data_IF_730335328687
#
_entry.id   IF_730335328687
#
_cell.length_a   1.000
_cell.length_b   1.000
_cell.length_c   1.000
_cell.angle_alpha   90.00
_cell.angle_beta   90.00
_cell.angle_gamma   90.00
#
_symmetry.space_group_name_H-M   'P 1'
#
loop_
_entity.id
_entity.type
_entity.pdbx_description
1 polymer ?
#
# COMPACT_ATOMS: atom_id res chain seq x y z
N UNK A 1 -23.21 -4.69 18.68
CA UNK A 1 -21.85 -3.70 18.89
C UNK A 1 -22.62 -2.44 18.60
N UNK A 2 -22.55 -1.21 19.72
CA UNK A 2 -23.41 -0.25 19.21
C UNK A 2 -22.76 0.74 17.72
N UNK A 3 -23.59 0.75 16.86
CA UNK A 3 -22.89 2.03 15.57
C UNK A 3 -22.18 2.83 16.25
N UNK A 4 -22.21 4.29 16.95
CA UNK A 4 -21.59 4.78 17.38
C UNK A 4 -20.32 4.39 18.03
N UNK A 5 -20.12 3.48 18.50
CA UNK A 5 -18.77 3.04 19.61
C UNK A 5 -18.15 2.69 18.08
N UNK A 6 -18.64 2.42 17.40
CA UNK A 6 -17.80 1.40 16.03
C UNK A 6 -17.47 2.07 14.98
N UNK A 7 -18.13 3.71 15.12
CA UNK A 7 -17.77 4.36 14.09
C UNK A 7 -16.83 5.42 15.07
N UNK A 8 -16.77 5.85 16.04
CA UNK A 8 -16.17 6.83 16.95
C UNK A 8 -14.94 5.68 17.01
N UNK A 9 -14.25 4.99 16.89
CA UNK A 9 -13.19 4.06 17.10
C UNK A 9 -12.36 3.72 15.87
N UNK A 10 -13.38 3.86 14.45
CA UNK A 10 -12.83 3.93 13.12
C UNK A 10 -11.94 5.03 13.12
N UNK A 11 -13.36 6.51 13.64
CA UNK A 11 -12.69 7.61 13.62
C UNK A 11 -11.52 8.04 13.74
N UNK A 12 -11.64 7.54 14.86
CA UNK A 12 -10.23 8.24 16.13
C UNK A 12 -8.54 7.39 15.38
N UNK A 13 -9.15 6.25 15.27
CA UNK A 13 -7.79 5.51 14.21
C UNK A 13 -7.82 6.58 12.85
N UNK A 14 -8.14 6.56 12.02
CA UNK A 14 -8.44 7.16 10.79
C UNK A 14 -7.60 8.76 10.92
N UNK A 15 -8.49 9.11 12.02
CA UNK A 15 -7.48 10.92 12.52
C UNK A 15 -5.81 10.68 12.92
N UNK A 16 -6.18 10.16 13.80
CA UNK A 16 -4.49 9.11 14.25
C UNK A 16 -3.45 8.84 12.86
N UNK A 17 -4.11 7.88 11.94
CA UNK A 17 -3.15 7.54 10.96
C UNK A 17 -3.31 9.01 10.13
N UNK A 18 -3.91 10.05 10.09
CA UNK A 18 -3.33 11.47 9.68
C UNK A 18 -2.27 12.30 9.99
N UNK A 19 -2.45 12.29 11.85
CA UNK A 19 -1.68 13.10 12.05
C UNK A 19 -0.30 12.80 12.18
N UNK A 20 -0.08 10.77 12.23
CA UNK A 20 1.79 10.53 12.03
C UNK A 20 1.63 10.57 10.56
N UNK A 21 1.23 10.47 9.66
CA UNK A 21 1.11 11.01 8.28
C UNK A 21 1.72 12.36 7.84
N UNK A 22 1.40 13.24 8.90
CA UNK A 22 1.50 14.12 8.91
C UNK A 22 2.96 14.77 9.58
N UNK A 23 3.07 14.09 10.58
CA UNK A 23 3.71 14.05 11.67
C UNK A 23 5.74 13.84 10.51
N UNK A 24 5.19 12.69 10.08
CA UNK A 24 5.80 11.81 9.25
C UNK A 24 6.64 12.74 7.90
N UNK A 25 5.64 13.66 7.42
CA UNK A 25 6.09 14.29 5.74
C UNK A 25 6.56 16.15 6.49
N UNK A 26 6.68 16.23 8.11
CA UNK A 26 7.43 17.17 8.88
C UNK A 26 8.72 16.54 9.10
N UNK A 27 8.65 15.49 9.38
CA UNK A 27 10.16 14.58 9.74
C UNK A 27 11.26 15.12 8.48
N UNK A 28 10.63 14.53 7.55
CA UNK A 28 11.49 13.92 6.74
C UNK A 28 11.30 15.43 5.70
N UNK A 29 10.49 16.70 5.61
CA UNK A 29 11.05 18.10 5.03
C UNK A 29 12.20 18.73 6.17
N UNK A 30 11.93 18.51 7.29
CA UNK A 30 12.97 18.60 8.25
C UNK A 30 14.36 18.17 8.27
N UNK A 31 14.61 17.02 8.04
CA UNK A 31 16.05 15.68 7.66
C UNK A 31 16.18 15.94 6.26
N UNK A 32 15.52 15.74 5.40
CA UNK A 32 16.10 15.75 4.02
C UNK A 32 15.68 16.45 3.22
N UNK A 33 14.69 17.65 3.56
CA UNK A 33 14.58 18.89 2.64
C UNK A 33 14.05 18.46 1.45
N UNK A 34 14.80 19.78 0.05
CA UNK A 34 14.38 19.68 -0.83
C UNK A 34 15.84 19.03 -1.28
N UNK A 35 16.32 17.40 -0.96
CA UNK A 35 17.50 16.70 -1.46
C UNK A 35 17.08 15.63 -2.84
N UNK A 36 18.24 14.91 -3.51
CA UNK A 36 17.88 13.62 -3.66
C UNK A 36 17.52 13.10 -3.14
N UNK A 37 17.55 12.94 -1.70
CA UNK A 37 17.16 11.31 -1.17
C UNK A 37 15.72 11.56 -1.18
N UNK A 38 15.36 12.74 -0.54
CA UNK A 38 13.55 12.85 -0.20
C UNK A 38 13.20 12.90 -1.69
N UNK A 39 13.58 13.00 -2.84
CA UNK A 39 13.06 12.94 -4.57
C UNK A 39 12.58 11.32 -4.29
N UNK A 40 14.25 10.24 -4.68
CA UNK A 40 13.79 9.24 -4.72
C UNK A 40 13.31 8.70 -3.61
N UNK A 41 13.16 8.95 -2.44
CA UNK A 41 12.27 8.47 -1.65
C UNK A 41 10.41 8.19 -2.00
N UNK A 42 10.43 9.76 -2.22
CA UNK A 42 8.87 9.50 -2.47
C UNK A 42 8.35 9.01 -4.12
N UNK A 43 9.53 8.46 -4.47
CA UNK A 43 8.91 8.13 -6.21
C UNK A 43 9.14 6.85 -5.43
N UNK A 44 10.40 5.93 -4.78
CA UNK A 44 9.98 4.56 -3.93
C UNK A 44 8.46 4.35 -3.38
N UNK A 45 8.42 5.37 -2.10
CA UNK A 45 7.41 4.88 -2.03
C UNK A 45 5.96 5.42 -2.72
N UNK A 46 5.58 5.80 -3.79
CA UNK A 46 4.71 6.29 -4.79
C UNK A 46 3.99 4.93 -4.87
N UNK A 47 4.73 3.27 -5.41
CA UNK A 47 4.83 2.70 -6.02
C UNK A 47 3.73 1.20 -5.16
N UNK A 48 4.09 1.46 -3.82
CA UNK A 48 3.55 0.83 -3.03
C UNK A 48 2.21 0.90 -2.48
N UNK A 49 2.14 2.46 -2.59
CA UNK A 49 0.93 3.27 -2.26
C UNK A 49 0.10 3.36 -3.22
N UNK A 50 0.18 3.31 -4.64
CA UNK A 50 -0.32 2.90 -5.36
C UNK A 50 -1.49 1.84 -5.64
N UNK A 51 -0.68 0.67 -5.32
CA UNK A 51 -1.05 -0.39 -5.62
C UNK A 51 -1.82 -0.71 -4.24
N UNK A 52 -1.68 -0.28 -3.03
CA UNK A 52 -2.52 -0.39 -2.17
C UNK A 52 -3.74 0.11 -2.18
N UNK A 53 -3.79 1.64 -2.71
CA UNK A 53 -5.22 2.05 -2.83
C UNK A 53 -5.84 1.64 -4.25
N UNK A 54 -5.19 0.70 -4.91
CA UNK A 54 -5.94 0.06 -6.03
C UNK A 54 -6.31 -1.43 -5.90
N UNK A 55 -6.16 -1.97 -4.73
CA UNK A 55 -5.93 -3.98 -4.83
C UNK A 55 -6.66 -3.32 -3.42
N UNK A 56 -6.36 -2.63 -1.89
CA UNK A 56 -6.68 -3.42 -0.76
C UNK A 56 -7.97 -1.88 -0.16
N UNK A 57 -7.73 -0.79 -0.51
CA UNK A 57 -9.24 0.30 0.00
C UNK A 57 -10.04 0.18 -0.78
N UNK A 58 -10.23 -0.03 -1.61
CA UNK A 58 -11.67 0.26 -2.21
C UNK A 58 -12.28 -0.87 -2.51
N UNK A 59 -11.86 -1.49 -4.16
CA UNK A 59 -12.73 -2.66 -4.31
C UNK A 59 -12.31 -4.15 -3.97
N UNK A 60 -11.28 -4.64 -3.40
CA UNK A 60 -11.38 -5.71 -2.42
C UNK A 60 -12.49 -5.55 -1.23
N UNK A 61 -12.84 -4.34 -0.23
CA UNK A 61 -13.50 -4.62 0.62
C UNK A 61 -15.29 -4.41 -0.04
N UNK A 62 -15.52 -4.15 -1.01
CA UNK A 62 -16.62 -4.03 -1.79
C UNK A 62 -17.15 -5.76 -1.96
N UNK A 63 -15.81 -6.19 -2.61
CA UNK A 63 -16.38 -7.87 -3.19
C UNK A 63 -16.47 -8.92 -1.62
N UNK A 64 -15.44 -8.61 -1.26
CA UNK A 64 -14.90 -9.48 0.14
C UNK A 64 -15.96 -9.22 1.03
N UNK A 65 -16.25 -8.43 1.69
CA UNK A 65 -17.17 -8.46 2.88
C UNK A 65 -18.72 -9.27 2.44
N UNK A 66 -19.39 -8.60 1.48
CA UNK A 66 -20.37 -9.25 1.13
C UNK A 66 -20.28 -10.61 0.97
N UNK A 67 -19.30 -11.27 0.31
CA UNK A 67 -18.98 -12.58 -0.27
C UNK A 67 -18.56 -13.53 1.78
N UNK A 68 -17.94 -12.63 1.94
CA UNK A 68 -17.61 -13.50 3.41
C UNK A 68 -18.26 -13.55 4.41
N UNK A 69 -19.58 -12.32 4.48
CA UNK A 69 -20.98 -12.66 4.92
C UNK A 69 -21.68 -13.81 4.91
N UNK A 70 -21.70 -14.13 3.22
CA UNK A 70 -22.76 -15.06 2.91
C UNK A 70 -22.06 -16.25 3.63
N UNK A 71 -20.91 -16.40 3.24
CA UNK A 71 -20.28 -17.74 3.70
C UNK A 71 -19.85 -17.91 5.17
N UNK A 72 -20.04 -17.20 6.54
CA UNK A 72 -20.24 -16.72 7.20
C UNK A 72 -21.42 -17.32 7.64
N UNK A 73 -23.04 -17.25 6.93
CA UNK A 73 -24.38 -17.65 7.39
C UNK A 73 -24.62 -18.77 7.11
N UNK A 74 -23.57 -20.10 6.37
CA UNK A 74 -23.72 -21.39 6.55
C UNK A 74 -22.96 -21.89 7.22
N UNK A 75 -22.09 -20.39 7.99
CA UNK A 75 -21.33 -21.78 9.37
C UNK A 75 -19.88 -21.06 9.40
N UNK A 76 -19.43 -20.59 10.64
CA UNK A 76 -18.18 -20.41 11.04
C UNK A 76 -16.94 -20.54 10.63
N UNK A 77 -17.18 -22.03 9.91
CA UNK A 77 -15.64 -22.69 9.97
C UNK A 77 -16.06 -22.22 8.11
N UNK A 78 -17.07 -22.52 7.18
CA UNK A 78 -17.47 -21.96 6.32
C UNK A 78 -16.55 -20.25 6.21
N UNK A 79 -17.19 -19.51 6.83
CA UNK A 79 -16.55 -18.78 6.67
C UNK A 79 -14.69 -18.00 6.67
N UNK A 80 -14.45 -19.21 7.62
CA UNK A 80 -12.93 -19.26 8.37
C UNK A 80 -12.16 -19.59 6.98
N UNK A 81 -12.68 -20.40 6.23
CA UNK A 81 -12.00 -21.46 5.23
C UNK A 81 -12.48 -20.17 3.66
N UNK A 82 -13.45 -19.47 3.75
CA UNK A 82 -13.21 -18.51 2.01
C UNK A 82 -12.47 -17.33 2.90
N UNK A 83 -12.14 -16.79 4.20
CA UNK A 83 -10.96 -15.91 4.48
C UNK A 83 -9.82 -16.00 4.27
N UNK A 84 -9.48 -17.13 5.01
CA UNK A 84 -8.16 -18.41 4.13
C UNK A 84 -7.97 -18.53 2.83
N UNK A 85 -9.09 -18.66 2.04
CA UNK A 85 -8.84 -19.15 0.82
C UNK A 85 -8.61 -17.96 -0.14
N UNK A 86 -9.46 -16.59 0.30
CA UNK A 86 -8.60 -15.46 -0.08
C UNK A 86 -7.66 -14.53 -0.12
N UNK A 87 -7.27 -15.18 1.39
CA UNK A 87 -5.94 -14.67 1.97
C UNK A 87 -5.01 -15.34 1.18
N UNK A 88 -5.04 -16.60 1.14
CA UNK A 88 -3.74 -17.15 0.21
C UNK A 88 -3.60 -17.04 -1.16
N UNK A 89 -4.82 -16.71 -2.17
CA UNK A 89 -4.39 -16.24 -3.13
C UNK A 89 -4.30 -15.06 -2.94
N UNK A 90 -4.98 -13.70 -2.86
CA UNK A 90 -3.68 -12.74 -2.33
C UNK A 90 -2.63 -12.50 -1.81
N UNK A 91 -1.99 -13.29 -1.16
CA UNK A 91 -0.32 -13.60 -0.74
C UNK A 91 0.22 -14.17 -1.61
N UNK A 92 -0.14 -15.50 -2.62
CA UNK A 92 0.29 -15.82 -3.67
C UNK A 92 0.23 -14.93 -5.16
N UNK A 93 -0.67 -14.01 -5.25
CA UNK A 93 -0.82 -12.63 -6.41
C UNK A 93 0.14 -11.52 -5.93
N UNK A 94 0.35 -11.44 -4.89
CA UNK A 94 1.48 -9.92 -4.55
C UNK A 94 2.91 -10.30 -4.38
N UNK A 95 3.11 -12.02 -3.85
CA UNK A 95 4.58 -12.30 -3.99
C UNK A 95 5.24 -12.12 -5.27
N UNK A 96 3.74 -12.98 -6.43
CA UNK A 96 4.58 -12.54 -8.26
C UNK A 96 4.23 -11.25 -7.94
N UNK A 97 3.90 -10.54 -7.97
CA UNK A 97 3.96 -8.68 -8.45
C UNK A 97 5.08 -8.25 -7.79
N UNK A 98 5.17 -8.90 -6.48
CA UNK A 98 6.23 -7.92 -5.99
C UNK A 98 7.95 -8.90 -6.64
N UNK A 99 7.85 -10.10 -6.93
CA UNK A 99 9.09 -10.70 -7.50
C UNK A 99 9.36 -10.15 -9.00
N UNK A 100 8.06 -9.65 -10.02
CA UNK A 100 7.88 -8.82 -10.73
C UNK A 100 8.65 -7.55 -10.94
N UNK A 101 8.27 -6.81 -9.92
CA UNK A 101 8.70 -5.84 -9.79
C UNK A 101 10.14 -5.69 -9.32
N UNK A 102 10.72 -6.42 -8.42
CA UNK A 102 11.95 -6.29 -8.03
C UNK A 102 13.04 -6.53 -9.32
N UNK A 103 12.31 -7.79 -10.04
CA UNK A 103 13.37 -7.82 -11.12
C UNK A 103 13.18 -6.82 -11.88
N UNK A 104 12.09 -5.76 -12.28
CA UNK A 104 11.94 -4.97 -13.34
C UNK A 104 11.84 -3.40 -12.71
N UNK A 105 13.07 -3.53 -11.46
CA UNK A 105 12.56 -1.97 -10.91
C UNK A 105 12.92 -0.93 -11.91
N UNK A 106 14.26 -0.74 -12.77
CA UNK A 106 14.59 0.38 -13.13
C UNK A 106 13.55 0.78 -13.84
N UNK A 107 13.09 -0.61 -14.67
CA UNK A 107 11.64 0.29 -15.38
C UNK A 107 10.60 0.30 -15.19
N UNK A 108 9.83 0.02 -14.09
CA UNK A 108 9.13 0.85 -13.36
C UNK A 108 9.76 1.92 -12.86
N UNK A 109 10.83 2.31 -12.35
CA UNK A 109 11.16 3.98 -12.19
C UNK A 109 10.83 4.46 -12.92
N UNK A 110 11.63 4.40 -14.39
CA UNK A 110 11.14 4.69 -15.56
C UNK A 110 10.41 5.47 -15.72
N UNK A 111 9.38 4.53 -15.46
CA UNK A 111 7.35 4.47 -16.20
C UNK A 111 6.84 5.33 -15.14
N UNK A 112 7.26 5.46 -13.48
CA UNK A 112 6.82 6.50 -12.58
C UNK A 112 7.37 7.38 -12.62
N UNK A 113 8.62 8.06 -13.05
CA UNK A 113 9.42 9.12 -12.85
C UNK A 113 10.53 9.23 -14.40
N UNK A 114 9.79 9.25 -15.17
CA UNK A 114 10.53 9.41 -16.38
C UNK A 114 12.14 10.73 -16.41
N UNK A 115 11.52 11.34 -15.73
CA UNK A 115 12.56 12.99 -15.63
C UNK A 115 13.84 12.29 -14.80
N UNK A 116 13.56 11.60 -13.79
CA UNK A 116 14.90 11.04 -12.94
C UNK A 116 15.92 10.23 -14.17
N UNK A 117 15.50 10.33 -15.67
CA UNK A 117 16.64 9.51 -16.06
C UNK A 117 17.75 9.90 -16.58
N UNK A 118 17.29 11.74 -16.85
CA UNK A 118 18.46 12.51 -17.03
C UNK A 118 19.43 12.86 -16.10
N UNK A 119 19.48 12.25 -14.87
CA UNK A 119 20.24 12.02 -13.39
C UNK A 119 20.57 10.85 -13.12
N UNK A 120 21.48 10.10 -13.42
CA UNK A 120 22.06 8.98 -13.35
C UNK A 120 21.82 8.54 -11.69
N UNK A 121 22.31 9.35 -10.74
CA UNK A 121 22.77 8.88 -9.61
C UNK A 121 20.79 9.39 -9.02
N UNK A 122 20.24 10.25 -9.08
CA UNK A 122 18.90 10.11 -8.85
C UNK A 122 17.91 9.42 -9.04
N UNK A 123 18.25 8.53 -10.35
CA UNK A 123 17.59 6.94 -10.80
C UNK A 123 18.24 6.24 -10.67
N UNK A 124 19.24 6.07 -9.81
CA UNK A 124 20.29 4.47 -9.09
C UNK A 124 19.18 4.72 -7.93
N UNK A 125 19.20 5.57 -7.10
CA UNK A 125 18.89 5.90 -6.07
C UNK A 125 17.25 5.64 -5.52
N UNK A 126 16.38 6.30 -6.81
CA UNK A 126 15.11 5.70 -6.89
C UNK A 126 14.94 4.05 -6.73
N UNK A 127 15.85 3.70 -7.75
CA UNK A 127 15.51 2.07 -8.01
C UNK A 127 16.51 0.84 -6.65
N UNK A 128 17.08 2.01 -5.85
CA UNK A 128 17.20 0.85 -4.80
C UNK A 128 16.42 1.35 -3.78
N UNK A 129 15.60 2.16 -3.82
CA UNK A 129 15.08 2.67 -2.80
C UNK A 129 13.66 1.77 -2.77
N UNK A 130 13.02 1.56 -4.26
CA UNK A 130 12.13 0.92 -4.53
C UNK A 130 12.06 -0.68 -4.54
N UNK A 131 13.16 -1.36 -4.80
CA UNK A 131 13.54 -2.71 -4.34
C UNK A 131 13.74 -2.94 -2.66
#
# INVERSE_FOLDING_TARGET
MNLLSSTSVFGFYTLLSRVLGYIRDILIAFFLGTSIYADAFFVAFRLPNTFRRLFAEGTFNAAFIPSYAQEKLKGESHGKKFADDVFNLLLYVLIIIIIIVEIFTPFVVYLIAPGFYENSEKFNLATEFTR
#
